data_IF_237671157395
#
_entry.id   IF_237671157395
#
_cell.length_a   1.000
_cell.length_b   1.000
_cell.length_c   1.000
_cell.angle_alpha   90.00
_cell.angle_beta   90.00
_cell.angle_gamma   90.00
#
_symmetry.space_group_name_H-M   'P 1'
#
loop_
_entity.id
_entity.type
_entity.pdbx_description
1 polymer ?
#
# COMPACT_ATOMS: atom_id res chain seq x y z
N UNK A 1 43.34 2.64 22.93
CA UNK A 1 42.60 3.97 23.43
C UNK A 1 43.43 4.32 24.50
N UNK A 2 43.73 3.01 25.56
CA UNK A 2 44.72 3.84 26.28
C UNK A 2 45.95 4.85 26.12
N UNK A 3 46.55 4.04 24.90
CA UNK A 3 47.35 5.16 24.71
C UNK A 3 47.47 5.97 24.33
N UNK A 4 46.47 6.82 23.88
CA UNK A 4 46.09 8.03 22.86
C UNK A 4 45.87 9.13 24.14
N UNK A 5 44.74 8.17 25.10
CA UNK A 5 44.41 8.78 26.58
C UNK A 5 45.46 9.23 27.31
N UNK A 6 46.93 8.26 27.61
CA UNK A 6 48.09 8.86 28.41
C UNK A 6 48.91 9.64 27.43
N UNK A 7 48.95 9.95 26.48
CA UNK A 7 49.86 10.44 25.28
C UNK A 7 49.06 12.01 25.55
N UNK A 8 47.98 11.92 25.65
CA UNK A 8 47.11 13.52 25.30
C UNK A 8 46.70 13.80 26.90
N UNK A 9 47.31 13.15 28.12
CA UNK A 9 47.58 13.79 29.62
C UNK A 9 45.77 13.65 29.87
N UNK A 10 45.12 13.01 29.08
CA UNK A 10 43.56 12.62 29.28
C UNK A 10 43.56 11.80 30.33
N UNK A 11 42.38 12.46 31.91
CA UNK A 11 42.12 12.35 33.08
C UNK A 11 41.25 10.44 32.98
N UNK A 12 40.98 10.56 31.76
CA UNK A 12 39.91 9.10 30.97
C UNK A 12 40.00 8.83 30.05
N UNK A 13 39.89 8.15 29.40
CA UNK A 13 39.31 7.40 27.78
C UNK A 13 38.11 7.38 27.42
N UNK A 14 37.52 8.40 28.10
CA UNK A 14 35.67 8.71 28.05
C UNK A 14 35.68 10.31 27.22
N UNK A 15 36.90 10.94 27.58
CA UNK A 15 37.52 12.10 27.03
C UNK A 15 37.87 11.59 25.49
N UNK A 16 38.69 10.86 25.62
CA UNK A 16 39.29 10.88 24.59
C UNK A 16 38.29 10.23 23.21
N UNK A 17 37.00 9.87 23.60
CA UNK A 17 36.12 9.36 22.73
C UNK A 17 35.57 10.92 21.52
N UNK A 18 35.42 11.70 22.73
CA UNK A 18 34.89 13.35 22.48
C UNK A 18 35.89 13.47 21.16
N UNK A 19 37.04 13.02 21.18
CA UNK A 19 37.74 14.02 20.16
C UNK A 19 38.50 12.84 18.89
N UNK A 20 37.72 11.91 19.15
CA UNK A 20 37.88 10.40 17.71
C UNK A 20 36.45 11.06 17.27
N UNK A 21 37.01 11.86 15.44
CA UNK A 21 36.01 12.07 14.77
C UNK A 21 36.39 11.03 13.42
N UNK A 22 35.54 9.71 14.08
CA UNK A 22 35.76 8.09 12.94
C UNK A 22 34.19 9.20 12.07
N UNK A 23 34.69 8.80 10.84
CA UNK A 23 33.66 9.06 9.52
C UNK A 23 32.36 8.16 9.89
N UNK A 24 31.21 8.80 10.14
CA UNK A 24 30.22 8.07 10.53
C UNK A 24 29.79 6.46 9.93
N UNK A 25 29.99 6.37 8.50
CA UNK A 25 29.53 5.43 7.97
C UNK A 25 30.83 3.84 8.26
N UNK A 26 32.13 4.80 8.16
CA UNK A 26 33.59 3.63 8.60
C UNK A 26 32.99 3.02 9.96
N UNK A 27 32.51 4.04 10.93
CA UNK A 27 31.92 3.50 12.31
C UNK A 27 31.01 2.49 12.40
N UNK A 28 29.61 2.76 11.81
CA UNK A 28 29.03 1.78 11.03
C UNK A 28 29.29 0.59 10.85
N UNK A 29 30.14 0.55 9.72
CA UNK A 29 30.84 -0.53 8.75
C UNK A 29 31.68 -1.64 10.11
N UNK A 30 32.47 -0.76 10.85
CA UNK A 30 33.48 -1.56 12.18
C UNK A 30 32.54 -1.91 13.10
N UNK A 31 31.05 -1.34 13.32
CA UNK A 31 30.05 -1.98 14.22
C UNK A 31 29.29 -2.87 13.72
N UNK A 32 29.02 -2.85 12.53
CA UNK A 32 28.37 -4.39 12.05
C UNK A 32 29.05 -5.40 11.84
N UNK A 33 30.15 -5.07 11.31
CA UNK A 33 31.09 -6.33 11.41
C UNK A 33 31.62 -7.13 12.74
N UNK A 34 31.80 -5.77 13.77
CA UNK A 34 32.04 -6.71 15.44
C UNK A 34 31.22 -7.59 15.85
N UNK A 35 29.52 -7.24 15.43
CA UNK A 35 28.33 -7.49 15.99
C UNK A 35 28.01 -8.56 14.91
N UNK A 36 28.79 -8.88 13.70
CA UNK A 36 28.39 -9.64 12.66
C UNK A 36 26.73 -9.97 11.91
N UNK A 37 26.53 -8.07 11.89
CA UNK A 37 25.23 -8.02 11.36
C UNK A 37 25.48 -7.13 9.50
N UNK A 38 26.53 -7.73 9.24
CA UNK A 38 26.89 -7.12 8.18
C UNK A 38 26.21 -8.33 6.90
N UNK A 39 25.12 -8.22 6.94
CA UNK A 39 24.30 -8.98 6.06
C UNK A 39 24.81 -8.81 4.56
N UNK A 40 25.61 -9.52 3.80
CA UNK A 40 25.87 -9.54 2.17
C UNK A 40 24.93 -9.45 1.25
N UNK A 41 24.02 -8.59 0.97
CA UNK A 41 23.20 -8.70 0.09
C UNK A 41 24.15 -8.54 -1.12
N UNK A 42 24.13 -9.27 -2.09
CA UNK A 42 24.28 -9.30 -3.53
C UNK A 42 23.34 -8.59 -4.24
N UNK A 43 22.67 -7.45 -4.63
CA UNK A 43 21.64 -7.12 -5.63
C UNK A 43 21.77 -8.32 -6.93
N UNK A 44 20.73 -9.49 -6.81
CA UNK A 44 20.47 -9.70 -8.01
C UNK A 44 20.45 -9.00 -9.11
N UNK A 45 20.96 -9.92 -10.38
CA UNK A 45 20.98 -9.40 -11.23
C UNK A 45 18.90 -8.92 -11.91
N UNK A 46 19.71 -7.55 -12.76
CA UNK A 46 18.17 -7.49 -13.30
C UNK A 46 17.51 -8.40 -14.29
N UNK A 47 16.05 -8.71 -13.65
CA UNK A 47 15.53 -9.97 -15.10
C UNK A 47 14.85 -8.84 -15.79
N UNK A 48 14.89 -9.74 -17.51
CA UNK A 48 13.85 -9.02 -18.56
C UNK A 48 12.39 -8.74 -18.07
N UNK A 49 11.71 -7.92 -18.45
CA UNK A 49 10.08 -7.91 -18.35
C UNK A 49 9.32 -9.85 -18.52
N UNK A 50 9.36 -9.84 -19.08
CA UNK A 50 9.12 -11.15 -19.95
C UNK A 50 9.42 -12.34 -18.80
N UNK A 51 10.71 -12.48 -18.20
CA UNK A 51 11.12 -13.20 -17.07
C UNK A 51 10.40 -12.88 -15.84
N UNK A 52 10.71 -11.58 -15.74
CA UNK A 52 9.51 -10.92 -14.41
C UNK A 52 7.71 -11.54 -14.47
N UNK A 53 7.42 -11.05 -15.43
CA UNK A 53 6.15 -11.43 -15.86
C UNK A 53 5.45 -13.08 -15.37
N UNK A 54 6.60 -13.98 -15.44
CA UNK A 54 6.20 -15.02 -15.27
C UNK A 54 6.45 -15.78 -13.59
N UNK A 55 7.00 -14.57 -12.60
CA UNK A 55 6.35 -14.47 -11.32
C UNK A 55 5.12 -14.26 -10.95
N UNK A 56 4.26 -13.56 -11.72
CA UNK A 56 2.80 -13.16 -11.86
C UNK A 56 2.99 -12.40 -11.03
N UNK A 57 1.84 -11.45 -10.27
CA UNK A 57 1.38 -10.20 -9.65
C UNK A 57 2.41 -10.20 -8.25
N UNK A 58 2.68 -11.54 -7.61
CA UNK A 58 3.57 -11.81 -6.85
C UNK A 58 2.55 -12.10 -5.49
N UNK A 59 2.84 -12.47 -4.18
CA UNK A 59 1.98 -12.74 -3.24
C UNK A 59 1.25 -11.96 -2.69
N UNK A 60 -0.64 -11.92 -2.97
CA UNK A 60 -1.46 -11.48 -2.47
C UNK A 60 -1.29 -11.24 -0.52
N UNK A 61 -1.45 -10.27 -0.34
CA UNK A 61 -1.33 -10.22 1.62
C UNK A 61 -3.34 -9.57 1.54
N UNK A 62 -3.16 -10.76 2.70
CA UNK A 62 -4.56 -10.08 3.24
C UNK A 62 -5.06 -8.98 4.28
N UNK A 63 -5.29 -7.81 3.87
CA UNK A 63 -5.60 -6.72 4.56
C UNK A 63 -6.78 -7.10 5.54
N UNK A 64 -7.15 -6.02 6.67
CA UNK A 64 -8.15 -6.87 7.52
C UNK A 64 -9.78 -6.46 6.70
N UNK A 65 -9.75 -5.81 5.61
CA UNK A 65 -10.95 -5.40 4.82
C UNK A 65 -10.95 -6.65 3.69
N UNK A 66 -10.21 -7.45 2.80
CA UNK A 66 -9.80 -7.73 1.72
C UNK A 66 -8.52 -8.27 0.97
N UNK A 67 -8.26 -8.62 0.20
CA UNK A 67 -6.95 -9.03 -0.25
C UNK A 67 -6.50 -7.71 -1.20
N UNK A 68 -5.50 -7.63 -1.02
CA UNK A 68 -4.74 -6.49 -1.56
C UNK A 68 -3.87 -6.93 -2.67
N UNK A 69 -4.41 -6.23 -4.46
CA UNK A 69 -3.77 -7.02 -5.39
C UNK A 69 -2.61 -6.31 -6.05
N UNK A 70 -2.04 -5.53 -4.56
CA UNK A 70 -0.91 -4.11 -5.49
C UNK A 70 0.06 -5.57 -5.61
N UNK A 71 0.72 -5.28 -6.69
CA UNK A 71 2.12 -5.76 -7.21
C UNK A 71 3.67 -5.47 -6.27
N UNK A 72 4.35 -6.20 -5.72
CA UNK A 72 5.57 -6.05 -4.89
C UNK A 72 6.23 -5.64 -5.33
N UNK A 73 6.55 -5.84 -7.09
CA UNK A 73 7.51 -5.02 -7.52
C UNK A 73 7.34 -3.75 -7.35
N UNK A 74 6.02 -2.72 -7.38
CA UNK A 74 6.10 -1.57 -7.06
C UNK A 74 6.30 -0.99 -5.64
N UNK A 75 6.79 -1.80 -4.62
CA UNK A 75 7.68 -1.71 -3.48
C UNK A 75 6.33 -1.32 -2.91
N UNK A 76 6.04 -0.71 -0.94
CA UNK A 76 5.42 -1.02 0.06
C UNK A 76 4.22 -0.05 -0.65
N UNK A 77 2.98 -0.46 0.16
CA UNK A 77 2.22 0.56 -0.19
C UNK A 77 2.36 1.54 0.13
N UNK A 78 2.15 2.77 -0.68
CA UNK A 78 1.96 4.38 -0.14
C UNK A 78 0.76 4.81 0.15
N UNK A 79 -0.18 3.85 0.25
CA UNK A 79 -1.45 4.74 1.39
C UNK A 79 -1.98 4.73 2.62
N UNK A 80 -0.96 4.27 3.16
CA UNK A 80 -0.59 3.42 4.96
C UNK A 80 -2.28 3.48 5.21
N UNK A 81 -2.65 2.25 4.88
CA UNK A 81 -3.85 1.74 5.33
C UNK A 81 -5.01 1.89 5.16
N UNK A 82 -5.05 3.19 4.24
CA UNK A 82 -6.38 3.55 3.18
C UNK A 82 -6.97 2.61 2.70
N UNK A 83 -7.05 1.67 2.78
CA UNK A 83 -7.32 0.22 2.08
C UNK A 83 -9.45 0.53 1.44
N UNK A 84 -9.97 0.63 1.87
CA UNK A 84 -11.51 1.38 1.60
C UNK A 84 -11.08 2.80 1.09
N UNK A 85 -10.51 3.34 0.32
CA UNK A 85 -10.54 4.28 -0.62
C UNK A 85 -9.31 3.87 -1.56
N UNK A 86 -8.98 2.41 -1.83
CA UNK A 86 -7.98 1.63 -2.84
C UNK A 86 -8.46 1.03 -3.82
N UNK A 87 -8.26 0.97 -5.10
CA UNK A 87 -8.94 0.25 -5.93
C UNK A 87 -7.95 -1.33 -6.08
N UNK A 88 -7.06 -1.17 -5.58
CA UNK A 88 -6.54 -2.12 -5.92
C UNK A 88 -6.90 -3.27 -4.39
N UNK A 89 -7.87 -2.67 -3.72
CA UNK A 89 -8.32 -4.14 -2.71
C UNK A 89 -9.72 -4.65 -3.12
N UNK A 90 -9.23 -5.82 -3.26
CA UNK A 90 -10.46 -6.63 -3.84
C UNK A 90 -11.29 -7.22 -2.47
N UNK A 91 -12.64 -7.12 -2.59
CA UNK A 91 -13.07 -7.73 -0.88
C UNK A 91 -14.44 -8.75 -1.70
N UNK A 92 -14.66 -9.85 -0.71
CA UNK A 92 -15.51 -10.87 -0.92
C UNK A 92 -16.62 -10.44 -0.10
N UNK A 93 -17.91 -10.50 -1.10
CA UNK A 93 -19.06 -10.10 -0.54
C UNK A 93 -19.31 -12.10 0.93
N UNK A 94 -20.09 -11.53 1.94
CA UNK A 94 -19.89 -12.54 2.80
C UNK A 94 -18.68 -13.27 3.85
N UNK A 95 -17.70 -12.22 3.78
CA UNK A 95 -16.50 -12.30 4.83
C UNK A 95 -17.08 -11.07 5.54
N UNK A 96 -17.38 -12.03 7.49
CA UNK A 96 -18.20 -11.13 8.14
C UNK A 96 -17.01 -10.68 8.90
N UNK A 97 -15.88 -10.41 8.76
CA UNK A 97 -14.70 -10.57 9.61
C UNK A 97 -14.47 -8.77 9.11
N UNK A 98 -14.48 -9.32 7.55
CA UNK A 98 -14.41 -7.63 6.96
C UNK A 98 -15.61 -6.72 6.48
N UNK A 99 -16.49 -7.34 7.12
CA UNK A 99 -17.67 -6.47 7.44
C UNK A 99 -18.29 -6.09 8.64
N UNK A 100 -17.71 -6.84 9.38
CA UNK A 100 -17.65 -6.25 11.33
C UNK A 100 -16.84 -5.21 11.53
N UNK A 101 -15.62 -5.20 10.66
CA UNK A 101 -14.49 -4.36 11.11
C UNK A 101 -14.91 -3.31 10.31
N UNK A 102 -15.51 -3.29 9.09
CA UNK A 102 -15.65 -1.67 8.48
C UNK A 102 -17.00 -1.41 9.04
N UNK A 103 -17.67 -1.58 9.70
CA UNK A 103 -19.03 -1.46 10.44
C UNK A 103 -18.47 -0.43 11.83
N UNK A 104 -17.11 -1.38 12.44
CA UNK A 104 -16.63 -0.61 13.25
C UNK A 104 -15.86 0.47 12.91
N UNK A 105 -15.20 0.50 12.92
CA UNK A 105 -14.61 2.04 11.54
C UNK A 105 -15.33 3.10 11.13
N UNK A 106 -16.79 2.47 10.43
CA UNK A 106 -17.44 3.65 10.29
C UNK A 106 -17.96 4.47 11.65
N UNK A 107 -18.24 3.37 12.97
CA UNK A 107 -18.84 3.61 13.88
C UNK A 107 -18.04 4.72 14.93
N UNK A 108 -16.69 4.01 14.59
CA UNK A 108 -15.58 5.10 15.50
C UNK A 108 -15.31 6.03 14.36
N UNK A 109 -15.12 6.44 13.00
CA UNK A 109 -15.18 7.37 12.36
C UNK A 109 -16.61 8.95 12.55
N UNK A 110 -17.86 8.35 12.60
CA UNK A 110 -18.84 8.77 12.95
C UNK A 110 -18.63 9.73 14.25
N UNK A 111 -18.53 8.93 15.41
CA UNK A 111 -17.95 9.60 16.92
C UNK A 111 -16.96 10.40 16.49
N UNK A 112 -16.05 10.88 15.84
CA UNK A 112 -14.77 11.63 15.63
C UNK A 112 -15.54 12.60 14.90
N UNK A 113 -16.02 12.67 13.89
CA UNK A 113 -17.01 13.10 13.10
C UNK A 113 -17.83 14.40 14.04
N UNK A 114 -18.47 13.75 14.67
CA UNK A 114 -19.23 14.35 15.65
C UNK A 114 -18.83 15.71 16.63
N UNK A 115 -17.18 14.76 17.42
CA UNK A 115 -16.99 15.14 17.84
C UNK A 115 -16.12 16.77 17.25
N UNK A 116 -15.46 16.61 15.80
CA UNK A 116 -14.98 17.46 15.22
C UNK A 116 -16.14 18.88 14.83
N UNK A 117 -17.53 18.55 14.60
CA UNK A 117 -18.59 19.44 14.58
C UNK A 117 -18.83 20.01 15.75
N UNK A 118 -18.60 19.29 16.85
CA UNK A 118 -19.11 20.11 17.98
C UNK A 118 -17.44 21.15 18.14
N UNK A 119 -16.14 20.93 18.50
CA UNK A 119 -15.14 21.59 18.27
C UNK A 119 -15.47 23.18 17.47
N UNK A 120 -15.74 22.76 16.12
CA UNK A 120 -16.08 23.82 14.74
C UNK A 120 -17.08 24.92 15.73
N UNK A 121 -17.84 24.14 16.15
CA UNK A 121 -19.60 25.08 16.86
C UNK A 121 -18.30 25.69 18.13
N UNK A 122 -17.67 25.46 18.62
CA UNK A 122 -17.13 25.93 19.90
C UNK A 122 -15.84 26.99 19.47
N UNK A 123 -15.52 27.13 18.61
CA UNK A 123 -14.75 28.15 17.17
C UNK A 123 -13.40 27.71 17.16
N UNK A 124 -13.00 26.02 17.35
CA UNK A 124 -11.64 25.54 16.86
C UNK A 124 -12.34 25.20 14.90
N UNK A 125 -11.27 26.25 13.95
CA UNK A 125 -11.28 26.37 12.83
C UNK A 125 -9.93 25.59 12.08
N UNK A 126 -9.54 24.75 13.08
CA UNK A 126 -8.73 23.90 12.50
C UNK A 126 -9.51 22.46 11.76
N UNK A 127 -10.20 22.10 12.41
CA UNK A 127 -11.09 20.72 12.12
C UNK A 127 -11.95 21.34 10.62
N UNK A 128 -12.38 22.19 10.68
CA UNK A 128 -13.37 22.12 9.44
C UNK A 128 -12.70 21.69 7.53
N UNK A 129 -11.29 21.30 7.63
CA UNK A 129 -10.40 20.83 6.77
C UNK A 129 -11.08 19.47 6.76
N UNK A 130 -10.58 18.63 7.87
CA UNK A 130 -11.40 17.33 8.05
C UNK A 130 -12.22 16.93 8.19
N UNK A 131 -13.07 17.64 8.27
CA UNK A 131 -14.71 17.38 8.55
C UNK A 131 -15.00 16.83 6.78
N UNK A 132 -14.54 18.05 5.94
CA UNK A 132 -15.05 17.81 4.55
C UNK A 132 -14.84 16.45 4.47
N UNK A 133 -13.56 16.33 4.23
CA UNK A 133 -12.81 14.50 4.21
C UNK A 133 -13.49 13.94 4.66
N UNK A 134 -13.49 13.46 5.92
CA UNK A 134 -14.09 12.66 6.57
C UNK A 134 -15.67 12.25 6.03
N UNK A 135 -16.36 13.69 5.95
CA UNK A 135 -17.97 13.39 5.36
C UNK A 135 -18.45 12.84 4.38
N UNK A 136 -17.35 13.12 3.25
CA UNK A 136 -17.20 12.28 1.77
C UNK A 136 -16.52 10.45 1.99
N UNK A 137 -15.67 10.28 3.06
CA UNK A 137 -15.05 8.83 3.53
C UNK A 137 -16.59 7.95 4.12
N UNK A 138 -17.37 8.68 4.98
CA UNK A 138 -18.74 8.57 5.71
C UNK A 138 -19.30 7.55 4.91
N UNK A 139 -19.85 8.58 3.66
CA UNK A 139 -20.53 8.53 2.57
C UNK A 139 -20.23 7.47 1.65
N UNK A 140 -19.19 7.07 1.17
CA UNK A 140 -18.39 6.09 1.11
C UNK A 140 -18.73 4.71 1.40
N UNK A 141 -18.49 4.55 3.14
CA UNK A 141 -18.36 3.89 3.63
C UNK A 141 -19.46 3.09 3.67
N UNK A 142 -20.53 4.22 4.02
CA UNK A 142 -21.91 3.52 4.49
C UNK A 142 -22.36 2.54 3.24
N UNK A 143 -22.24 3.54 1.95
CA UNK A 143 -22.57 3.12 0.75
C UNK A 143 -21.87 1.34 0.28
N UNK A 144 -20.69 1.31 0.73
CA UNK A 144 -20.22 -0.34 0.84
C UNK A 144 -21.14 -0.94 1.65
N UNK A 145 -20.85 -0.33 2.86
CA UNK A 145 -21.72 -1.60 3.76
C UNK A 145 -23.02 -1.70 3.51
N UNK A 146 -23.97 -1.02 2.61
CA UNK A 146 -25.18 -1.25 1.78
C UNK A 146 -25.22 -2.84 0.84
N UNK A 147 -24.04 -2.23 0.41
CA UNK A 147 -23.75 -3.83 -0.83
C UNK A 147 -23.04 -4.69 -0.09
N UNK A 148 -22.61 -4.59 1.17
CA UNK A 148 -21.85 -5.79 1.21
C UNK A 148 -22.93 -6.42 2.42
N UNK A 149 -24.52 -5.62 2.88
CA UNK A 149 -25.55 -6.19 3.60
C UNK A 149 -26.60 -6.48 2.26
N UNK A 150 -26.14 -6.00 1.24
CA UNK A 150 -27.71 -6.46 0.34
C UNK A 150 -27.88 -7.97 0.04
N UNK A 151 -28.93 -8.53 0.70
CA UNK A 151 -29.15 -9.27 0.47
C UNK A 151 -29.51 -10.33 -0.93
N UNK A 152 -29.97 -9.05 -2.31
CA UNK A 152 -29.82 -9.46 -3.55
C UNK A 152 -28.35 -9.77 -4.07
N UNK A 153 -27.53 -9.49 -3.29
CA UNK A 153 -25.90 -9.73 -4.06
C UNK A 153 -25.40 -11.72 -3.54
N UNK A 154 -25.26 -12.29 -3.96
CA UNK A 154 -24.82 -13.20 -3.31
C UNK A 154 -23.36 -13.30 -2.69
N UNK A 155 -23.39 -14.31 -1.64
CA UNK A 155 -22.06 -14.34 -0.83
C UNK A 155 -21.32 -15.28 -1.66
N UNK A 156 -19.88 -14.48 -1.58
CA UNK A 156 -18.94 -15.03 -3.01
C UNK A 156 -18.86 -13.84 -3.46
N UNK A 157 -19.44 -12.76 -4.48
CA UNK A 157 -19.30 -12.06 -5.45
C UNK A 157 -18.11 -11.10 -4.79
N UNK A 158 -17.34 -10.95 -5.50
CA UNK A 158 -16.14 -9.95 -5.56
C UNK A 158 -16.65 -8.18 -5.76
N UNK A 159 -16.03 -7.90 -4.86
CA UNK A 159 -16.51 -6.45 -4.91
C UNK A 159 -15.09 -5.77 -4.99
N UNK A 160 -15.06 -4.49 -5.97
CA UNK A 160 -14.32 -3.69 -5.81
C UNK A 160 -14.38 -1.95 -5.89
N UNK A 161 -13.64 -1.28 -5.62
CA UNK A 161 -13.70 0.08 -5.52
C UNK A 161 -13.36 0.70 -6.75
N UNK A 162 -14.78 2.16 -7.59
CA UNK A 162 -13.91 2.08 -8.30
C UNK A 162 -13.15 3.34 -7.98
N UNK A 163 -12.24 3.49 -8.87
CA UNK A 163 -10.50 3.73 -8.38
C UNK A 163 -10.21 5.32 -9.04
N UNK A 164 -10.15 6.62 -8.11
CA UNK A 164 -9.93 7.12 -8.58
C UNK A 164 -8.66 7.65 -7.63
N UNK A 165 -8.04 6.71 -7.05
CA UNK A 165 -6.88 6.10 -6.23
C UNK A 165 -5.86 6.33 -7.11
N UNK A 166 -4.47 7.01 -6.59
CA UNK A 166 -3.38 7.19 -7.41
C UNK A 166 -2.79 6.08 -6.88
N UNK A 167 -1.83 5.23 -8.03
CA UNK A 167 -1.04 4.32 -8.57
C UNK A 167 0.23 4.94 -9.13
N UNK A 168 1.52 4.80 -8.46
CA UNK A 168 2.80 5.39 -9.77
C UNK A 168 2.93 3.97 -10.70
N UNK A 169 2.14 3.19 -10.75
CA UNK A 169 2.47 2.10 -11.63
C UNK A 169 1.16 2.61 -12.46
N UNK A 170 -0.12 2.50 -12.45
CA UNK A 170 -1.12 3.60 -13.42
C UNK A 170 -0.42 4.63 -13.85
N UNK A 171 0.02 5.42 -13.31
CA UNK A 171 0.54 6.77 -13.74
C UNK A 171 1.93 6.29 -14.72
N UNK A 172 2.63 5.59 -14.38
CA UNK A 172 3.74 5.35 -15.35
C UNK A 172 3.59 4.67 -16.60
N UNK A 173 2.87 3.40 -16.21
CA UNK A 173 1.71 3.21 -17.99
C UNK A 173 0.83 3.74 -18.89
N UNK A 174 0.17 4.34 -18.19
CA UNK A 174 -0.10 5.84 -18.91
C UNK A 174 0.38 6.97 -19.66
N UNK A 175 1.49 7.52 -18.53
CA UNK A 175 2.80 7.88 -19.60
C UNK A 175 3.18 7.27 -21.37
N UNK A 176 3.35 5.92 -20.75
CA UNK A 176 4.26 5.32 -21.71
C UNK A 176 3.23 4.96 -22.65
N UNK A 177 1.97 4.74 -22.73
CA UNK A 177 0.71 4.45 -22.97
C UNK A 177 1.02 5.94 -24.40
N UNK A 178 0.75 6.86 -23.59
CA UNK A 178 0.66 8.37 -24.17
C UNK A 178 1.51 8.14 -25.24
N UNK A 179 2.91 8.35 -24.60
CA UNK A 179 4.10 8.44 -25.49
C UNK A 179 4.64 6.71 -26.86
N UNK A 180 3.48 5.90 -26.47
CA UNK A 180 3.64 5.64 -27.69
C UNK A 180 2.34 5.45 -28.45
N UNK A 181 1.32 6.39 -28.40
CA UNK A 181 0.36 6.42 -28.71
C UNK A 181 -0.51 5.86 -28.66
N UNK A 182 -0.54 4.55 -27.57
CA UNK A 182 -1.59 3.80 -27.57
C UNK A 182 -2.69 3.96 -26.67
N UNK A 183 -3.61 3.70 -26.78
CA UNK A 183 -5.02 3.89 -26.23
C UNK A 183 -5.06 2.59 -25.51
N UNK A 184 -4.72 2.84 -23.95
CA UNK A 184 -5.32 1.89 -23.17
C UNK A 184 -7.11 1.92 -22.92
N UNK A 185 -7.13 0.62 -23.10
CA UNK A 185 -8.61 -0.10 -23.14
C UNK A 185 -9.31 0.14 -21.71
N UNK A 186 -10.34 0.88 -21.84
CA UNK A 186 -10.95 0.94 -20.34
C UNK A 186 -11.68 -0.41 -20.26
N UNK A 187 -11.17 -0.97 -19.12
CA UNK A 187 -11.79 -2.74 -18.39
C UNK A 187 -13.47 -2.74 -18.60
N UNK A 188 -14.18 -1.90 -18.32
CA UNK A 188 -15.27 -2.11 -18.45
C UNK A 188 -15.71 -1.83 -19.92
N UNK A 189 -15.16 -1.25 -21.00
CA UNK A 189 -15.27 -1.34 -22.61
C UNK A 189 -14.59 -2.55 -23.21
N UNK A 190 -13.99 -2.99 -22.50
CA UNK A 190 -13.67 -4.51 -22.59
C UNK A 190 -14.59 -5.84 -22.97
N UNK A 191 -15.26 -5.81 -21.65
CA UNK A 191 -16.05 -6.93 -21.57
C UNK A 191 -17.37 -6.01 -22.04
N UNK A 192 -17.83 -5.27 -22.58
CA UNK A 192 -18.90 -4.62 -23.45
C UNK A 192 -18.48 -4.64 -24.74
N UNK A 193 -17.38 -4.72 -25.47
CA UNK A 193 -17.06 -4.72 -26.60
C UNK A 193 -17.31 -6.13 -27.19
N UNK A 194 -16.17 -6.48 -26.18
CA UNK A 194 -15.99 -8.45 -27.09
C UNK A 194 -16.38 -9.93 -26.22
N UNK A 195 -17.17 -9.22 -24.93
CA UNK A 195 -17.76 -10.03 -24.91
C UNK A 195 -17.12 -10.77 -23.36
N UNK A 196 -17.96 -11.47 -22.37
CA UNK A 196 -17.00 -12.88 -21.17
C UNK A 196 -16.13 -12.81 -21.51
N UNK A 197 -16.58 -13.69 -22.90
CA UNK A 197 -15.90 -15.08 -23.64
C UNK A 197 -14.60 -14.59 -24.02
N UNK A 198 -14.39 -13.01 -24.37
CA UNK A 198 -12.68 -12.54 -24.59
C UNK A 198 -11.68 -12.54 -23.53
N UNK A 199 -12.47 -12.22 -22.21
CA UNK A 199 -12.32 -12.00 -20.78
C UNK A 199 -11.40 -13.30 -20.23
N UNK A 200 -12.52 -13.96 -20.23
CA UNK A 200 -12.23 -15.85 -20.12
C UNK A 200 -11.34 -16.38 -21.05
N UNK A 201 -11.37 -16.07 -22.46
CA UNK A 201 -10.43 -16.76 -23.45
C UNK A 201 -8.74 -16.11 -22.57
N UNK A 202 -8.68 -14.90 -22.84
CA UNK A 202 -7.38 -13.70 -21.90
C UNK A 202 -6.93 -14.45 -20.15
N UNK A 203 -8.36 -15.10 -19.75
CA UNK A 203 -7.75 -15.58 -18.40
C UNK A 203 -7.43 -17.03 -19.14
N UNK A 204 -7.90 -17.73 -19.54
CA UNK A 204 -7.32 -18.86 -19.68
C UNK A 204 -6.04 -18.91 -20.59
N UNK A 205 -5.57 -18.05 -21.30
CA UNK A 205 -4.45 -17.86 -21.75
C UNK A 205 -3.55 -17.35 -20.84
N UNK A 206 -4.10 -16.95 -19.54
CA UNK A 206 -2.96 -16.58 -19.01
C UNK A 206 -3.13 -17.57 -17.59
N UNK A 207 -3.92 -18.68 -17.68
CA UNK A 207 -3.72 -19.94 -16.65
C UNK A 207 -2.63 -20.82 -17.39
N UNK A 208 -1.80 -21.26 -16.20
CA UNK A 208 -0.77 -21.88 -16.79
C UNK A 208 -1.25 -23.44 -17.36
N UNK A 209 -1.83 -24.06 -17.16
CA UNK A 209 -2.53 -25.13 -17.30
C UNK A 209 -2.64 -25.86 -18.59
N UNK A 210 -2.38 -24.94 -19.96
CA UNK A 210 -2.19 -25.52 -21.06
C UNK A 210 -0.38 -25.93 -21.36
N UNK A 211 0.24 -25.73 -20.13
CA UNK A 211 2.30 -26.62 -20.48
C UNK A 211 2.07 -27.74 -19.83
#
# INVERSE_FOLDING_TARGET
MDLITEWSSRATSRQTRTYLNDDPLTFVAKGADILGTVQKNEPLQPVTEEHAEKYGHGPFHRSRYGICRRSWRAGPCNKFADCLNCSELLMCKGDRLATDTIQHDLDSLRQTYDAAQQAISDGERSASRWTLVTAAQIKQITNLLSILNDISIPDGSPIEIEGRDFSHEQTIVSEKAEAAAIRLPDKQMLGITYGDDLLACLELLRSTDNA
#
